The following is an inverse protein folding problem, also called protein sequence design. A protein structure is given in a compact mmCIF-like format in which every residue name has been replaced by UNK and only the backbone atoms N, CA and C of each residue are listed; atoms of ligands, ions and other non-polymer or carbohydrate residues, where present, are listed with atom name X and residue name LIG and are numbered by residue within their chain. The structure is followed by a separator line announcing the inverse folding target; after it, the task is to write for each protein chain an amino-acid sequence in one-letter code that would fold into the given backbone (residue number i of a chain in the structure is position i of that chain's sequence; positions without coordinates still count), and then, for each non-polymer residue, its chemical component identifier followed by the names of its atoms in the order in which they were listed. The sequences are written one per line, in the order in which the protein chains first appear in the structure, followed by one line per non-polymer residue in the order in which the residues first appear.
data_IF_822292903477
#
_entry.id   IF_822292903477
#
_cell.length_a   1.000
_cell.length_b   1.000
_cell.length_c   1.000
_cell.angle_alpha   90.00
_cell.angle_beta   90.00
_cell.angle_gamma   90.00
#
_symmetry.space_group_name_H-M   'P 1'
#
loop_
_entity.id
_entity.type
_entity.pdbx_description
1 polymer ?
#
# COMPACT_ATOMS: atom_id res chain seq x y z
N UNK A 1 -0.40 -25.83 15.93
CA UNK A 1 0.49 -24.57 17.08
C UNK A 1 -0.55 -25.64 17.96
N UNK A 2 0.01 -26.14 19.21
CA UNK A 2 -0.51 -26.71 20.13
C UNK A 2 -1.20 -25.67 20.86
N UNK A 3 -2.54 -26.16 21.78
CA UNK A 3 -3.44 -25.70 22.48
C UNK A 3 -2.75 -24.54 23.35
N UNK A 4 -1.93 -24.83 24.41
CA UNK A 4 -1.35 -24.17 25.12
C UNK A 4 -0.69 -22.49 24.71
N UNK A 5 0.37 -23.18 23.69
CA UNK A 5 1.37 -22.37 23.00
C UNK A 5 0.09 -20.94 22.21
N UNK A 6 -0.48 -21.80 21.62
CA UNK A 6 -1.81 -21.02 20.81
C UNK A 6 -2.63 -19.79 22.09
N UNK A 7 -2.81 -20.43 23.06
CA UNK A 7 -3.36 -19.58 24.23
C UNK A 7 -2.26 -18.45 24.77
N UNK A 8 -1.30 -19.10 24.83
CA UNK A 8 0.00 -18.08 25.29
C UNK A 8 0.11 -16.90 24.12
N UNK A 9 -0.08 -17.29 22.68
CA UNK A 9 0.63 -16.35 21.90
C UNK A 9 -0.84 -15.34 22.13
N UNK A 10 -2.19 -15.99 22.22
CA UNK A 10 -2.88 -14.99 21.95
C UNK A 10 -2.99 -13.87 23.13
N UNK A 11 -2.52 -14.52 24.65
CA UNK A 11 -2.54 -13.79 25.55
C UNK A 11 -1.28 -12.26 25.70
N UNK A 12 -0.19 -13.04 24.60
CA UNK A 12 0.71 -12.08 24.62
C UNK A 12 0.44 -10.65 23.75
N UNK A 13 -0.69 -11.02 23.07
CA UNK A 13 -1.20 -10.22 21.94
C UNK A 13 -2.34 -9.26 22.95
N UNK A 14 -3.27 -10.20 23.15
CA UNK A 14 -4.71 -9.39 23.79
C UNK A 14 -4.65 -8.97 25.25
N UNK A 15 -3.73 -9.27 26.27
CA UNK A 15 -3.71 -9.03 27.68
C UNK A 15 -2.85 -8.19 27.98
N UNK A 16 -1.38 -9.04 27.34
CA UNK A 16 0.01 -8.14 27.85
C UNK A 16 0.26 -8.15 29.30
N UNK A 17 -0.45 -9.07 29.73
CA UNK A 17 0.07 -9.68 31.61
C UNK A 17 -0.37 -10.72 31.74
N UNK A 18 0.48 -11.28 32.70
CA UNK A 18 0.41 -12.69 33.07
C UNK A 18 -0.81 -13.86 33.46
N UNK A 19 -1.96 -12.86 33.97
CA UNK A 19 -2.87 -13.78 33.96
C UNK A 19 -3.90 -13.22 33.63
N UNK A 20 -5.24 -13.60 32.66
CA UNK A 20 -6.66 -13.29 32.37
C UNK A 20 -7.39 -13.33 33.99
N UNK A 21 -8.26 -12.04 33.98
CA UNK A 21 -9.31 -12.45 34.86
C UNK A 21 -10.50 -14.14 34.38
N UNK A 22 -10.62 -14.80 35.44
CA UNK A 22 -11.48 -16.44 34.78
C UNK A 22 -12.31 -16.07 33.95
N UNK A 23 -13.16 -15.10 34.01
CA UNK A 23 -14.01 -14.70 32.65
C UNK A 23 -13.58 -14.33 31.05
N UNK A 24 -12.64 -13.75 31.48
CA UNK A 24 -11.80 -13.62 29.60
C UNK A 24 -11.05 -14.81 29.92
N UNK A 25 -10.37 -15.95 30.53
CA UNK A 25 -9.99 -16.97 30.15
C UNK A 25 -11.02 -18.16 29.13
N UNK A 26 -12.07 -17.98 29.93
CA UNK A 26 -13.23 -19.05 28.68
C UNK A 26 -13.46 -18.18 27.00
N UNK A 27 -13.67 -17.38 27.52
CA UNK A 27 -13.65 -16.62 25.54
C UNK A 27 -11.99 -16.81 25.21
N UNK A 28 -11.13 -16.54 25.77
CA UNK A 28 -10.03 -16.87 25.19
C UNK A 28 -9.65 -18.33 24.41
N UNK A 29 -9.95 -19.45 25.34
CA UNK A 29 -10.16 -20.73 25.30
C UNK A 29 -11.08 -20.72 23.70
N UNK A 30 -12.22 -20.41 23.82
CA UNK A 30 -13.21 -20.64 22.95
C UNK A 30 -12.52 -19.40 21.92
N UNK A 31 -12.05 -18.66 21.64
CA UNK A 31 -11.34 -17.51 20.30
C UNK A 31 -10.51 -17.95 19.72
N UNK A 32 -9.56 -18.83 20.63
CA UNK A 32 -8.55 -19.68 19.99
C UNK A 32 -8.24 -21.22 18.95
N UNK A 33 -9.93 -21.41 19.77
CA UNK A 33 -10.30 -22.57 18.72
C UNK A 33 -10.97 -22.66 17.79
N UNK A 34 -11.62 -21.07 17.42
CA UNK A 34 -12.43 -20.48 16.53
C UNK A 34 -11.24 -20.15 15.53
N UNK A 35 -10.18 -19.81 15.73
CA UNK A 35 -8.90 -19.35 15.13
C UNK A 35 -8.12 -20.66 14.32
N UNK A 36 -8.40 -21.60 15.05
CA UNK A 36 -7.78 -22.77 14.82
C UNK A 36 -6.02 -22.92 14.84
N UNK A 37 -6.08 -22.24 15.65
CA UNK A 37 -4.41 -21.98 16.28
C UNK A 37 -3.38 -21.64 15.55
N UNK A 38 -4.13 -20.69 14.40
CA UNK A 38 -3.52 -19.90 13.22
C UNK A 38 -2.35 -18.94 13.96
N UNK A 39 -1.39 -18.50 13.43
CA UNK A 39 -0.31 -17.77 14.53
C UNK A 39 -0.73 -16.08 14.37
N UNK A 40 -1.04 -16.23 12.90
CA UNK A 40 -1.07 -14.56 12.63
C UNK A 40 -2.58 -14.01 13.00
N UNK A 41 -4.03 -15.02 12.96
CA UNK A 41 -5.29 -14.84 13.34
C UNK A 41 -5.36 -14.55 14.77
N UNK A 42 -4.81 -15.12 15.65
CA UNK A 42 -4.34 -15.12 16.97
C UNK A 42 -3.45 -13.95 17.41
N UNK A 43 -2.80 -13.36 16.34
CA UNK A 43 -2.01 -12.19 17.05
C UNK A 43 -2.72 -10.65 16.57
N UNK A 44 -3.76 -11.02 15.10
CA UNK A 44 -4.18 -9.99 14.93
C UNK A 44 -5.48 -9.72 15.69
N UNK A 45 -6.27 -11.26 16.16
CA UNK A 45 -7.51 -10.84 16.83
C UNK A 45 -7.40 -10.74 18.43
N UNK A 46 -6.21 -11.15 18.80
CA UNK A 46 -5.75 -10.30 20.23
C UNK A 46 -5.23 -9.67 20.53
N UNK A 47 -4.54 -8.76 19.05
CA UNK A 47 -4.34 -7.18 19.06
C UNK A 47 -5.47 -6.09 18.91
N UNK A 48 -6.43 -6.79 18.19
CA UNK A 48 -7.62 -6.25 18.36
C UNK A 48 -8.85 -5.99 19.45
N UNK A 49 -8.40 -7.04 20.16
CA UNK A 49 -9.19 -7.49 21.48
C UNK A 49 -8.63 -6.51 22.81
N UNK A 50 -7.45 -6.13 22.62
CA UNK A 50 -6.22 -5.16 23.63
C UNK A 50 -7.28 -4.05 24.05
N UNK A 51 -7.53 -3.85 25.34
CA UNK A 51 -7.83 -3.26 26.57
C UNK A 51 -10.03 -2.74 25.71
N UNK A 52 -10.44 -3.82 25.04
CA UNK A 52 -11.93 -3.84 24.62
C UNK A 52 -11.94 -4.36 25.82
N UNK A 53 -13.83 -3.87 25.70
CA UNK A 53 -14.69 -4.13 26.54
C UNK A 53 -15.01 -5.85 26.73
N UNK A 54 -15.08 -6.51 27.52
CA UNK A 54 -16.32 -7.67 27.22
C UNK A 54 -16.93 -8.12 26.68
N UNK A 55 -17.81 -6.92 25.97
CA UNK A 55 -18.68 -6.76 25.05
C UNK A 55 -18.15 -6.72 23.71
N UNK A 56 -17.24 -5.97 23.45
CA UNK A 56 -16.36 -6.50 22.28
C UNK A 56 -16.12 -7.63 22.20
N UNK A 57 -15.31 -8.37 23.39
CA UNK A 57 -15.10 -9.79 23.15
C UNK A 57 -16.05 -10.90 22.83
N UNK A 58 -17.23 -10.61 23.11
CA UNK A 58 -18.63 -11.39 22.70
C UNK A 58 -18.92 -11.32 21.44
N UNK A 59 -19.05 -10.04 20.97
CA UNK A 59 -19.12 -9.49 19.60
C UNK A 59 -18.25 -10.25 18.76
N UNK A 60 -17.32 -10.15 19.00
CA UNK A 60 -16.07 -10.91 18.13
C UNK A 60 -16.40 -12.28 17.95
N UNK A 61 -16.46 -13.08 19.04
CA UNK A 61 -16.40 -14.29 19.11
C UNK A 61 -17.60 -15.01 18.19
N UNK A 62 -19.05 -13.99 18.54
CA UNK A 62 -20.02 -14.34 17.44
C UNK A 62 -19.55 -14.36 16.27
N UNK A 63 -18.96 -13.00 15.47
CA UNK A 63 -18.16 -13.11 14.40
C UNK A 63 -17.80 -14.88 14.00
N UNK A 64 -16.53 -15.04 14.64
CA UNK A 64 -15.71 -16.15 14.58
C UNK A 64 -16.82 -16.74 14.39
N UNK A 65 -17.71 -17.89 15.08
CA UNK A 65 -18.44 -18.80 15.14
C UNK A 65 -19.56 -18.76 13.68
N UNK A 66 -19.22 -17.48 13.14
CA UNK A 66 -20.65 -17.95 11.74
C UNK A 66 -19.53 -18.08 10.89
N UNK A 67 -18.16 -17.97 10.94
CA UNK A 67 -17.37 -18.17 9.67
C UNK A 67 -16.42 -19.82 9.58
N UNK A 68 -16.72 -20.42 9.09
CA UNK A 68 -16.33 -21.56 8.65
C UNK A 68 -14.26 -21.65 9.00
N UNK A 69 -13.99 -22.77 9.39
CA UNK A 69 -12.84 -22.51 10.21
C UNK A 69 -11.53 -22.42 9.11
N UNK A 70 -11.61 -22.96 7.99
CA UNK A 70 -10.45 -22.96 7.18
C UNK A 70 -10.57 -21.29 6.26
N UNK A 71 -12.06 -20.56 6.73
CA UNK A 71 -11.45 -18.74 5.76
C UNK A 71 -10.89 -18.24 7.17
N UNK A 72 -9.33 -18.57 6.85
CA UNK A 72 -8.82 -17.81 6.92
C UNK A 72 -8.85 -15.99 7.20
N UNK A 73 -9.08 -15.64 5.93
CA UNK A 73 -9.33 -14.00 5.04
C UNK A 73 -10.64 -13.78 5.92
N UNK A 74 -11.28 -14.62 6.39
CA UNK A 74 -13.15 -13.76 6.97
C UNK A 74 -12.86 -13.91 8.17
N UNK A 75 -11.81 -14.59 9.17
CA UNK A 75 -10.72 -14.25 10.38
C UNK A 75 -9.84 -12.97 10.58
N UNK A 76 -8.97 -12.75 9.78
CA UNK A 76 -8.22 -11.65 9.49
C UNK A 76 -8.90 -10.48 9.46
N UNK A 77 -9.80 -10.42 8.39
CA UNK A 77 -11.08 -9.46 7.86
C UNK A 77 -11.50 -8.76 9.24
N UNK A 78 -12.22 -9.31 10.42
CA UNK A 78 -12.73 -8.69 11.56
C UNK A 78 -12.12 -7.60 11.93
N UNK A 79 -10.55 -7.53 12.13
CA UNK A 79 -9.69 -6.53 12.38
C UNK A 79 -9.69 -5.22 11.56
N UNK A 80 -9.55 -5.85 10.44
CA UNK A 80 -9.79 -4.61 8.92
C UNK A 80 -10.86 -3.60 8.95
N UNK A 81 -12.14 -4.63 9.09
CA UNK A 81 -13.54 -3.93 8.99
C UNK A 81 -13.65 -2.93 10.36
N UNK A 82 -12.62 -3.68 11.45
CA UNK A 82 -12.83 -2.20 12.31
C UNK A 82 -11.79 -1.07 12.45
N UNK A 83 -10.94 -0.73 11.46
CA UNK A 83 -10.12 -0.04 10.93
C UNK A 83 -11.38 1.39 10.41
N UNK A 84 -10.69 2.45 10.63
CA UNK A 84 -11.00 3.92 10.05
C UNK A 84 -11.10 3.90 8.24
N UNK A 85 -11.99 4.69 7.93
CA UNK A 85 -11.51 4.77 6.66
C UNK A 85 -10.38 4.82 5.75
N UNK A 86 -9.29 5.84 7.01
CA UNK A 86 -8.25 6.10 6.09
C UNK A 86 -7.25 4.83 6.47
N UNK A 87 -7.46 4.39 7.32
CA UNK A 87 -6.31 3.13 7.91
C UNK A 87 -6.85 2.27 7.60
N UNK A 88 -8.07 1.72 6.39
CA UNK A 88 -8.43 0.93 5.59
C UNK A 88 -7.99 1.36 3.94
N UNK A 89 -7.89 2.24 3.50
CA UNK A 89 -6.66 2.79 2.74
C UNK A 89 -5.47 2.59 3.10
N UNK A 90 -5.24 2.94 3.71
CA UNK A 90 -3.74 2.55 3.66
C UNK A 90 -2.93 1.28 3.65
N UNK A 91 -4.21 0.25 4.54
CA UNK A 91 -3.95 -0.80 4.46
C UNK A 91 -4.10 -1.73 3.24
N UNK A 92 -4.58 -1.28 2.06
CA UNK A 92 -5.06 -1.47 0.88
C UNK A 92 -3.85 -1.15 -0.05
N UNK A 93 -3.65 0.17 0.61
CA UNK A 93 -2.05 0.68 -0.16
C UNK A 93 -0.89 -0.58 -0.22
N UNK A 94 -0.64 -0.47 0.95
CA UNK A 94 0.05 -1.47 1.64
C UNK A 94 0.01 -2.93 1.21
N UNK A 95 -1.07 -3.68 0.91
CA UNK A 95 -1.19 -4.51 0.35
C UNK A 95 -0.88 -5.03 -1.24
N UNK A 96 -1.32 -3.45 -1.91
CA UNK A 96 -1.43 -3.41 -3.69
C UNK A 96 0.03 -2.76 -4.03
N UNK A 97 0.46 -2.27 -3.08
CA UNK A 97 1.50 -1.36 -3.65
C UNK A 97 3.18 -0.83 -3.06
N UNK A 98 2.74 -1.13 -1.66
CA UNK A 98 4.21 -1.23 -0.87
C UNK A 98 4.43 -2.14 0.12
N UNK A 99 4.78 -3.21 -0.55
CA UNK A 99 5.02 -4.46 0.16
C UNK A 99 6.91 -3.32 -0.15
N UNK A 100 7.57 -3.39 1.31
CA UNK A 100 8.67 -3.09 1.20
C UNK A 100 9.25 -1.84 1.08
N UNK A 101 8.56 -0.79 1.04
CA UNK A 101 8.59 0.98 1.11
C UNK A 101 8.88 0.96 2.22
N UNK A 102 10.32 2.33 2.48
CA UNK A 102 9.93 2.62 3.38
C UNK A 102 9.35 3.60 4.35
N UNK A 103 9.11 3.60 5.79
CA UNK A 103 8.01 4.15 6.28
C UNK A 103 7.74 5.63 6.21
N UNK A 104 8.76 6.68 6.04
CA UNK A 104 8.77 8.23 5.67
C UNK A 104 8.40 8.35 4.84
N UNK A 105 8.54 7.59 4.13
CA UNK A 105 8.58 8.03 2.47
C UNK A 105 6.93 7.87 2.10
N UNK A 106 6.49 6.36 2.55
CA UNK A 106 5.07 6.60 2.18
C UNK A 106 4.18 7.51 3.52
N UNK A 107 4.36 7.59 4.59
CA UNK A 107 3.98 8.38 5.72
C UNK A 107 3.81 9.51 5.16
N UNK A 108 4.78 10.64 4.32
CA UNK A 108 4.60 11.74 3.87
C UNK A 108 3.15 12.15 2.28
N UNK A 109 3.48 10.45 1.81
CA UNK A 109 2.70 10.43 1.02
C UNK A 109 0.98 10.48 1.17
N UNK A 110 1.10 10.13 2.56
CA UNK A 110 -0.59 10.08 3.61
C UNK A 110 -0.77 11.40 3.38
N UNK A 111 -0.26 12.29 4.10
CA UNK A 111 0.33 13.83 4.79
C UNK A 111 -0.90 14.76 4.04
N UNK A 112 -0.59 14.60 2.59
CA UNK A 112 -1.66 15.75 1.70
C UNK A 112 -2.99 14.74 1.17
N UNK A 113 -2.93 13.43 1.08
CA UNK A 113 -4.19 12.62 0.47
C UNK A 113 -4.75 12.56 1.86
N UNK A 114 -4.79 12.68 3.28
CA UNK A 114 -6.28 11.89 4.32
C UNK A 114 -6.30 13.39 5.06
N UNK A 115 -5.35 14.67 5.46
CA UNK A 115 -5.35 15.51 5.96
C UNK A 115 -5.42 15.28 7.51
N UNK A 116 -4.67 13.79 7.85
CA UNK A 116 -4.71 13.32 9.34
C UNK A 116 -3.24 13.25 9.44
N UNK A 117 -2.85 12.81 10.55
CA UNK A 117 -1.62 12.30 11.16
C UNK A 117 -1.19 10.81 10.81
N UNK A 118 -0.82 10.76 9.74
CA UNK A 118 -0.24 9.13 9.23
C UNK A 118 0.57 8.26 9.93
N UNK A 119 1.65 8.85 10.66
CA UNK A 119 2.21 8.69 11.77
C UNK A 119 1.37 7.63 12.79
N UNK A 120 0.16 8.41 13.33
CA UNK A 120 -0.68 8.17 14.17
C UNK A 120 -1.48 6.65 13.53
N UNK A 121 -1.76 6.50 12.10
CA UNK A 121 -2.63 5.53 11.44
C UNK A 121 -1.31 4.14 10.98
N UNK A 122 -0.51 4.50 10.91
CA UNK A 122 0.77 3.61 10.87
C UNK A 122 1.21 2.93 12.63
N UNK A 123 0.92 3.31 13.10
CA UNK A 123 0.84 3.33 14.31
C UNK A 123 -0.35 2.06 14.65
N UNK A 124 -1.32 2.69 14.95
CA UNK A 124 -2.80 1.85 14.73
C UNK A 124 -2.39 0.67 13.91
N UNK A 125 -1.94 0.32 12.65
CA UNK A 125 -1.68 -0.90 11.47
C UNK A 125 -0.93 -1.96 12.56
N UNK A 126 0.10 -1.00 13.26
CA UNK A 126 1.14 -1.99 14.20
C UNK A 126 0.15 -2.58 15.30
N UNK A 127 0.03 -1.58 15.99
CA UNK A 127 -0.18 -2.04 17.28
C UNK A 127 -1.49 -3.32 16.83
N UNK A 128 -2.57 -3.21 15.70
CA UNK A 128 -3.60 -4.35 15.86
C UNK A 128 -2.56 -5.51 14.79
N UNK A 129 -0.98 -5.59 14.83
CA UNK A 129 -0.36 -6.59 14.50
C UNK A 129 -0.96 -6.65 12.40
N UNK A 130 -1.34 -5.55 11.79
CA UNK A 130 -1.62 -6.01 10.31
C UNK A 130 -0.16 -5.83 9.35
N UNK A 131 0.55 -4.82 10.04
CA UNK A 131 1.67 -4.34 9.42
C UNK A 131 3.24 -4.76 10.51
N UNK A 132 4.42 -4.89 10.06
CA UNK A 132 5.34 -4.55 11.22
C UNK A 132 6.22 -3.55 10.24
N UNK A 133 6.89 -2.93 10.75
CA UNK A 133 8.13 -1.80 10.61
C UNK A 133 9.69 -3.01 10.61
N UNK A 134 10.36 -3.00 10.16
CA UNK A 134 11.91 -3.62 10.33
C UNK A 134 12.77 -2.51 10.89
N UNK A 135 13.52 -3.21 11.58
CA UNK A 135 14.77 -2.10 11.85
C UNK A 135 15.66 -1.72 10.33
N UNK A 136 15.49 -1.90 9.31
CA UNK A 136 15.75 -0.87 8.16
C UNK A 136 14.34 0.14 7.85
N UNK A 137 13.77 0.38 8.78
CA UNK A 137 12.41 1.08 8.54
C UNK A 137 11.60 1.02 7.53
N UNK A 138 11.45 -0.30 6.69
CA UNK A 138 10.49 -1.05 5.75
C UNK A 138 9.13 -1.54 5.96
N UNK A 139 8.44 -0.81 5.37
CA UNK A 139 6.86 -1.89 6.10
C UNK A 139 7.19 -2.53 5.44
N UNK A 140 6.06 -3.72 6.47
CA UNK A 140 6.18 -5.00 6.08
C UNK A 140 4.45 -5.61 6.24
N UNK A 141 4.68 -6.47 5.68
CA UNK A 141 2.90 -6.79 5.47
C UNK A 141 3.09 -8.47 5.41
N UNK A 142 2.14 -9.57 6.33
CA UNK A 142 2.09 -10.53 6.28
C UNK A 142 1.35 -10.94 4.53
N UNK A 143 1.74 -12.28 4.33
CA UNK A 143 0.90 -12.60 3.13
C UNK A 143 -0.27 -12.88 2.68
N UNK A 144 -0.66 -13.68 3.95
CA UNK A 144 -1.95 -13.66 4.38
C UNK A 144 -2.73 -11.89 3.98
N UNK A 145 -2.65 -11.18 5.01
CA UNK A 145 -2.69 -10.10 5.22
C UNK A 145 -2.90 -9.04 4.04
N UNK A 146 -1.84 -9.18 3.01
CA UNK A 146 -2.00 -8.92 1.53
C UNK A 146 -2.56 -9.60 0.96
N UNK A 147 -3.26 -10.69 1.06
CA UNK A 147 -3.72 -11.17 -0.08
C UNK A 147 -5.30 -10.93 0.47
N UNK A 148 -5.55 -10.97 1.61
CA UNK A 148 -7.01 -10.93 2.27
C UNK A 148 -6.73 -9.04 1.44
N UNK A 149 -5.85 -8.06 1.52
CA UNK A 149 -6.02 -6.63 1.22
C UNK A 149 -6.29 -6.44 -0.75
N UNK A 150 -5.23 -7.37 -1.16
CA UNK A 150 -5.77 -7.91 -2.65
C UNK A 150 -7.33 -8.48 -3.25
N UNK A 151 -8.01 -9.15 -2.05
CA UNK A 151 -9.35 -9.82 -2.67
C UNK A 151 -10.21 -8.92 -1.76
N UNK A 152 -10.46 -7.53 -1.12
CA UNK A 152 -11.10 -7.05 -0.66
C UNK A 152 -10.93 -5.75 -1.92
N UNK A 153 -9.93 -5.50 -2.55
CA UNK A 153 -10.25 -4.86 -3.54
C UNK A 153 -10.71 -5.77 -4.85
N UNK A 154 -10.43 -6.95 -5.36
CA UNK A 154 -11.75 -7.50 -6.31
C UNK A 154 -13.00 -7.75 -6.00
N UNK A 155 -13.26 -7.56 -5.06
CA UNK A 155 -14.50 -7.34 -4.55
C UNK A 155 -15.38 -6.38 -4.39
N UNK A 156 -14.71 -4.93 -4.84
CA UNK A 156 -15.42 -3.65 -5.61
C UNK A 156 -15.66 -3.96 -6.68
N UNK A 157 -15.66 -4.60 -7.43
CA UNK A 157 -15.85 -5.33 -8.49
C UNK A 157 -15.19 -6.69 -9.15
N UNK A 158 -16.31 -7.37 -8.92
CA UNK A 158 -15.52 -8.66 -8.96
C UNK A 158 -15.52 -8.90 -11.23
N UNK A 159 -16.75 -7.98 -11.67
CA UNK A 159 -17.18 -8.53 -13.33
C UNK A 159 -16.19 -8.24 -13.94
N UNK A 160 -15.69 -6.92 -13.30
CA UNK A 160 -14.62 -5.65 -14.63
C UNK A 160 -13.75 -5.09 -13.52
N UNK A 161 -12.79 -5.39 -13.78
CA UNK A 161 -11.27 -5.20 -13.03
C UNK A 161 -10.92 -3.78 -13.23
N UNK A 162 -11.07 -3.21 -14.73
CA UNK A 162 -11.26 -1.55 -14.86
C UNK A 162 -12.01 -0.98 -13.94
N UNK A 163 -12.90 -1.68 -13.12
CA UNK A 163 -13.45 -0.40 -12.02
C UNK A 163 -13.29 -0.21 -10.73
N UNK A 164 -11.80 -1.69 -10.29
CA UNK A 164 -11.23 -1.57 -9.61
C UNK A 164 -10.41 -0.20 -8.83
N UNK A 165 -10.52 -0.04 -7.47
CA UNK A 165 -9.47 1.66 -7.00
C UNK A 165 -7.88 0.77 -7.21
N UNK A 166 -7.90 -0.37 -7.05
CA UNK A 166 -6.43 -0.59 -7.15
C UNK A 166 -6.11 -1.91 -8.70
N UNK A 167 -5.36 -1.56 -9.03
CA UNK A 167 -4.67 -2.76 -9.90
C UNK A 167 -3.37 -3.10 -10.01
N UNK A 168 -2.79 -4.40 -10.14
CA UNK A 168 -1.07 -5.15 -10.24
C UNK A 168 -1.02 -5.73 -10.96
N UNK A 169 0.07 -6.40 -11.45
CA UNK A 169 0.68 -7.91 -12.35
C UNK A 169 -0.24 -7.57 -13.29
N UNK A 170 -0.87 -9.05 -13.78
CA UNK A 170 -1.36 -8.89 -14.98
C UNK A 170 -2.69 -8.66 -15.20
N UNK A 171 -3.39 -8.67 -14.06
CA UNK A 171 -4.86 -7.88 -14.22
C UNK A 171 -4.68 -5.83 -14.74
N UNK A 172 -3.47 -5.85 -13.99
CA UNK A 172 -3.18 -4.45 -14.51
C UNK A 172 -2.64 -3.81 -16.34
N UNK A 173 -2.32 -4.91 -16.48
CA UNK A 173 -2.11 -4.87 -17.94
C UNK A 173 -2.97 -5.00 -18.97
N UNK A 174 -3.69 -6.15 -18.66
CA UNK A 174 -5.09 -6.21 -19.13
C UNK A 174 -5.96 -5.13 -19.64
N UNK A 175 -6.44 -5.15 -18.28
CA UNK A 175 -6.92 -3.52 -17.88
C UNK A 175 -6.63 -2.22 -18.95
N UNK A 176 -5.42 -2.07 -19.19
CA UNK A 176 -4.39 -0.87 -20.05
C UNK A 176 -4.81 -1.09 -21.28
N UNK A 177 -4.69 -2.46 -21.29
CA UNK A 177 -4.68 -2.63 -23.25
C UNK A 177 -6.13 -2.81 -23.59
N UNK A 178 -7.27 -3.67 -22.60
CA UNK A 178 -8.40 -3.69 -22.99
C UNK A 178 -9.10 -3.02 -22.88
N UNK A 179 -9.31 -2.02 -21.76
CA UNK A 179 -11.05 -1.48 -21.17
C UNK A 179 -10.50 -0.31 -20.63
N UNK A 180 -10.02 0.66 -21.46
CA UNK A 180 -9.64 2.29 -21.08
C UNK A 180 -10.59 3.30 -20.88
N UNK A 181 -11.89 2.70 -20.71
CA UNK A 181 -12.69 3.90 -20.98
C UNK A 181 -13.52 3.67 -19.45
N UNK A 182 -13.46 3.00 -18.64
CA UNK A 182 -14.05 2.74 -17.29
C UNK A 182 -13.12 2.86 -16.32
N UNK A 183 -12.34 3.05 -16.28
CA UNK A 183 -11.52 3.35 -15.16
C UNK A 183 -11.19 4.61 -14.26
N UNK A 184 -12.45 5.36 -13.83
CA UNK A 184 -12.56 6.81 -13.69
C UNK A 184 -12.04 6.15 -11.95
N UNK A 185 -12.10 5.11 -11.37
CA UNK A 185 -11.93 4.53 -9.86
C UNK A 185 -10.57 4.79 -9.51
N UNK A 186 -9.56 4.57 -10.29
CA UNK A 186 -8.32 3.71 -10.22
C UNK A 186 -7.49 5.01 -10.13
N UNK A 187 -6.60 4.36 -8.23
CA UNK A 187 -6.18 5.20 -7.47
C UNK A 187 -4.71 4.64 -7.85
N UNK A 188 -4.64 3.71 -7.92
CA UNK A 188 -3.71 2.97 -7.85
C UNK A 188 -2.92 1.74 -8.91
N UNK A 189 -1.86 2.09 -9.43
CA UNK A 189 -1.84 1.29 -10.41
C UNK A 189 -0.35 0.38 -10.47
N UNK A 190 0.15 -0.71 -10.16
CA UNK A 190 1.32 -1.14 -10.26
C UNK A 190 1.68 -2.15 -11.59
N UNK A 191 2.57 -1.52 -12.60
CA UNK A 191 3.16 -2.17 -13.64
C UNK A 191 4.17 -2.52 -12.96
N UNK A 192 4.62 -2.94 -12.04
CA UNK A 192 6.07 -3.31 -11.71
C UNK A 192 6.47 -4.80 -12.74
N UNK A 193 7.52 -4.83 -13.03
CA UNK A 193 8.29 -6.00 -13.48
C UNK A 193 7.51 -6.28 -14.58
N UNK A 194 6.88 -5.35 -15.53
CA UNK A 194 6.15 -5.53 -16.66
C UNK A 194 7.31 -5.35 -17.80
N UNK A 195 7.92 -7.14 -18.14
CA UNK A 195 8.46 -7.27 -18.73
C UNK A 195 8.76 -6.88 -20.05
N UNK A 196 7.67 -6.50 -20.89
CA UNK A 196 6.51 -6.62 -22.36
C UNK A 196 6.64 -4.79 -22.38
N UNK A 197 6.51 -4.29 -21.27
CA UNK A 197 5.87 -2.70 -21.65
C UNK A 197 6.90 -2.22 -22.08
N UNK A 198 7.04 -1.92 -23.48
CA UNK A 198 7.89 -0.79 -24.40
C UNK A 198 7.31 0.43 -24.19
N UNK A 199 6.12 0.52 -24.18
CA UNK A 199 5.60 2.14 -23.62
C UNK A 199 4.39 2.10 -23.15
N UNK A 200 4.38 3.12 -21.90
CA UNK A 200 3.15 3.43 -21.69
C UNK A 200 1.75 3.48 -21.88
N UNK A 201 0.80 3.08 -21.66
CA UNK A 201 -0.37 3.51 -22.54
C UNK A 201 -0.95 5.43 -22.34
N UNK A 202 -1.74 5.42 -22.91
CA UNK A 202 -2.67 6.78 -22.86
C UNK A 202 -3.42 6.87 -21.32
N UNK A 203 -2.90 7.70 -20.59
CA UNK A 203 -3.30 7.32 -19.40
C UNK A 203 -4.13 8.53 -18.83
N UNK A 204 -4.65 9.28 -19.92
CA UNK A 204 -5.50 10.59 -20.06
C UNK A 204 -6.50 9.89 -19.26
N UNK A 205 -7.30 8.84 -19.16
CA UNK A 205 -8.82 8.37 -18.92
C UNK A 205 -8.36 7.75 -17.05
N UNK A 206 -7.55 7.84 -16.45
CA UNK A 206 -6.88 7.82 -15.07
C UNK A 206 -7.15 8.88 -14.52
N UNK A 207 -8.03 9.90 -14.47
CA UNK A 207 -7.84 11.33 -14.23
C UNK A 207 -7.82 11.21 -12.56
N UNK A 208 -8.38 10.07 -11.28
CA UNK A 208 -7.76 9.93 -10.10
C UNK A 208 -6.51 9.01 -9.90
N UNK A 209 -6.07 9.17 -11.01
CA UNK A 209 -4.75 7.83 -10.47
C UNK A 209 -3.82 9.27 -9.83
N UNK A 210 -3.56 8.19 -8.38
CA UNK A 210 -2.39 8.76 -7.45
C UNK A 210 -1.20 8.40 -7.44
N UNK A 211 -0.72 6.49 -7.86
CA UNK A 211 -0.30 6.25 -7.69
C UNK A 211 0.68 5.50 -9.06
N UNK A 212 1.57 5.37 -9.42
CA UNK A 212 1.93 4.52 -10.64
C UNK A 212 3.30 4.19 -10.39
N UNK A 213 3.16 2.37 -10.64
CA UNK A 213 4.82 2.18 -10.45
C UNK A 213 5.24 1.49 -11.75
N UNK A 214 6.53 1.55 -12.03
CA UNK A 214 6.78 1.37 -13.46
C UNK A 214 7.78 0.48 -12.78
N UNK A 215 8.51 0.61 -11.81
CA UNK A 215 9.73 -0.68 -11.25
C UNK A 215 10.06 -1.84 -12.19
N UNK A 216 11.48 -1.53 -12.58
CA UNK A 216 11.60 -2.87 -13.32
C UNK A 216 11.08 -3.33 -14.44
N UNK A 217 10.74 -2.13 -14.79
CA UNK A 217 10.07 -2.26 -16.58
C UNK A 217 11.12 -2.41 -17.57
N UNK A 218 11.85 -3.60 -17.63
CA UNK A 218 13.35 -3.56 -18.52
C UNK A 218 13.32 -3.20 -19.73
N UNK A 219 11.82 -3.04 -20.32
CA UNK A 219 11.78 -2.75 -22.11
C UNK A 219 11.31 -1.15 -22.55
N UNK A 220 10.85 -0.27 -21.17
CA UNK A 220 10.34 0.49 -20.65
C UNK A 220 11.03 1.85 -21.79
N UNK A 221 11.01 2.41 -22.62
CA UNK A 221 11.60 2.99 -23.81
C UNK A 221 10.76 4.41 -23.55
N UNK A 222 9.59 4.39 -23.75
CA UNK A 222 8.50 5.83 -24.22
C UNK A 222 7.42 5.77 -22.87
N UNK A 223 7.75 6.59 -22.26
CA UNK A 223 6.66 7.33 -21.54
C UNK A 223 5.71 8.27 -21.91
N UNK A 224 4.26 8.12 -22.04
CA UNK A 224 3.41 8.53 -22.87
C UNK A 224 2.89 9.85 -22.13
N UNK A 225 3.19 11.06 -22.98
CA UNK A 225 2.95 12.58 -22.43
C UNK A 225 1.67 12.45 -21.16
N UNK A 226 0.89 11.91 -21.62
CA UNK A 226 -0.11 12.17 -20.82
C UNK A 226 -0.19 12.01 -19.57
N UNK A 227 0.47 11.23 -18.55
CA UNK A 227 1.23 11.32 -17.61
C UNK A 227 1.70 12.55 -16.99
N UNK A 228 1.91 13.55 -17.71
CA UNK A 228 2.67 15.06 -17.20
C UNK A 228 0.80 16.20 -17.09
N UNK A 229 -0.33 14.76 -17.40
CA UNK A 229 -1.84 15.57 -17.09
C UNK A 229 -2.31 15.24 -15.91
N UNK A 230 -1.48 14.35 -14.99
CA UNK A 230 -2.45 13.65 -13.95
C UNK A 230 -2.45 14.52 -12.77
N UNK A 231 -3.21 15.36 -12.41
CA UNK A 231 -3.83 16.16 -11.36
C UNK A 231 -3.17 15.65 -9.86
N UNK A 232 -3.87 14.54 -9.87
CA UNK A 232 -3.52 13.96 -8.27
C UNK A 232 -2.77 13.21 -8.12
N UNK A 233 -1.72 13.10 -9.18
CA UNK A 233 -0.71 11.73 -8.88
C UNK A 233 0.65 12.25 -7.79
N UNK A 234 0.97 11.66 -7.06
CA UNK A 234 1.14 11.30 -5.69
C UNK A 234 2.55 10.93 -5.67
N UNK A 235 2.80 9.91 -6.27
CA UNK A 235 4.11 9.12 -6.28
C UNK A 235 4.05 8.52 -7.78
N UNK A 236 5.38 8.47 -8.36
CA UNK A 236 5.72 8.16 -9.91
C UNK A 236 6.82 7.26 -9.58
N UNK A 237 6.98 6.30 -9.65
CA UNK A 237 8.55 5.07 -9.50
C UNK A 237 9.16 4.50 -10.90
N UNK A 238 9.82 4.86 -11.15
CA UNK A 238 10.37 4.16 -12.77
C UNK A 238 11.60 3.76 -12.20
N UNK A 239 12.11 3.40 -11.13
CA UNK A 239 13.45 2.74 -10.57
C UNK A 239 13.68 1.54 -11.49
N UNK A 240 15.05 1.57 -11.50
CA UNK A 240 15.44 0.49 -12.80
C UNK A 240 14.65 0.32 -14.28
N UNK A 241 14.43 1.40 -14.65
CA UNK A 241 13.89 2.12 -16.05
C UNK A 241 15.22 2.16 -17.04
N UNK A 242 15.85 1.48 -17.29
CA UNK A 242 17.13 1.90 -17.88
C UNK A 242 17.52 2.42 -19.38
N UNK A 243 16.03 2.00 -19.97
CA UNK A 243 16.26 2.62 -20.89
C UNK A 243 14.68 3.81 -21.50
N UNK A 244 14.91 4.39 -20.22
CA UNK A 244 13.90 5.73 -20.68
C UNK A 244 14.79 6.43 -20.44
N UNK A 245 14.92 7.41 -21.72
CA UNK A 245 15.38 8.75 -21.83
C UNK A 245 15.04 9.78 -21.46
N UNK A 246 13.55 10.15 -21.39
CA UNK A 246 12.86 11.57 -21.36
C UNK A 246 11.44 11.29 -20.65
N UNK A 247 11.56 12.30 -19.95
CA UNK A 247 9.68 12.64 -19.23
C UNK A 247 9.10 13.55 -20.30
N UNK A 248 8.19 13.56 -20.04
CA UNK A 248 7.01 14.62 -20.55
C UNK A 248 7.15 16.04 -19.82
N UNK A 249 7.56 17.19 -20.80
CA UNK A 249 8.10 18.21 -20.46
C UNK A 249 7.75 18.86 -19.01
N UNK A 250 6.63 18.99 -18.89
CA UNK A 250 5.87 18.93 -17.60
C UNK A 250 5.07 18.01 -16.75
N UNK A 251 5.15 18.14 -15.20
CA UNK A 251 4.11 17.41 -14.74
C UNK A 251 3.36 18.68 -13.76
N UNK A 252 2.19 18.37 -14.55
CA UNK A 252 1.25 19.15 -14.09
C UNK A 252 0.03 18.13 -12.47
N UNK A 253 1.20 17.73 -11.52
CA UNK A 253 0.36 17.36 -10.01
C UNK A 253 -0.12 18.63 -9.33
N UNK A 254 -1.51 19.41 -9.29
CA UNK A 254 -1.57 20.74 -9.13
C UNK A 254 -2.67 20.48 -7.86
N UNK A 255 -2.39 19.14 -7.31
CA UNK A 255 -3.46 18.63 -6.13
C UNK A 255 -3.12 17.87 -5.03
N UNK A 256 -1.72 17.17 -5.42
CA UNK A 256 -0.87 16.34 -4.68
C UNK A 256 0.65 16.59 -4.56
N UNK A 257 1.08 16.55 -3.23
CA UNK A 257 2.76 16.66 -3.50
C UNK A 257 3.12 15.37 -4.38
N UNK A 258 3.81 15.20 -4.88
CA UNK A 258 4.85 14.72 -5.86
C UNK A 258 5.74 13.95 -5.00
N UNK A 259 5.92 12.41 -5.07
CA UNK A 259 7.41 11.87 -4.85
C UNK A 259 7.54 11.18 -6.16
N UNK A 260 8.87 11.53 -6.68
CA UNK A 260 9.39 11.02 -8.17
C UNK A 260 10.42 10.27 -8.15
N UNK A 261 10.44 8.84 -8.38
CA UNK A 261 11.85 8.17 -7.98
C UNK A 261 12.12 7.76 -9.16
N UNK A 262 13.25 7.63 -9.91
CA UNK A 262 13.94 7.48 -10.96
C UNK A 262 15.10 7.00 -11.26
N UNK A 263 15.73 6.33 -10.33
CA UNK A 263 16.73 5.43 -10.02
C UNK A 263 17.18 4.40 -10.75
N UNK A 264 18.21 4.85 -11.46
CA UNK A 264 18.27 3.84 -12.52
C UNK A 264 18.26 3.66 -13.48
N UNK A 265 17.45 5.25 -14.35
CA UNK A 265 17.23 5.38 -15.85
C UNK A 265 18.03 6.35 -16.35
N UNK A 266 18.06 6.18 -17.91
CA UNK A 266 18.94 7.07 -18.30
C UNK A 266 18.36 8.44 -19.32
N UNK A 267 17.52 9.19 -18.22
CA UNK A 267 16.92 10.22 -18.28
C UNK A 267 17.91 11.37 -18.30
N UNK A 268 17.62 11.92 -18.86
CA UNK A 268 18.56 13.13 -19.22
C UNK A 268 18.66 14.39 -18.47
N UNK A 269 17.04 15.03 -18.66
CA UNK A 269 17.18 16.23 -17.95
C UNK A 269 15.45 15.49 -17.05
N UNK A 270 15.77 16.44 -16.01
CA UNK A 270 14.22 16.52 -15.27
C UNK A 270 12.90 16.94 -16.34
N UNK A 271 11.92 17.36 -16.34
CA UNK A 271 10.24 17.59 -16.21
C UNK A 271 10.40 19.08 -15.70
N UNK A 272 9.93 20.25 -16.09
CA UNK A 272 9.79 21.51 -15.37
C UNK A 272 8.72 20.69 -14.61
N UNK A 273 8.73 21.47 -13.41
CA UNK A 273 7.81 21.23 -11.90
C UNK A 273 7.39 22.32 -11.74
N UNK A 274 7.55 23.23 -12.49
CA UNK A 274 6.45 24.53 -11.71
C UNK A 274 4.97 23.76 -11.68
N UNK A 275 4.29 23.28 -12.14
CA UNK A 275 2.66 22.98 -12.50
C UNK A 275 2.66 22.01 -10.82
N UNK A 276 3.71 21.54 -10.11
CA UNK A 276 3.58 21.00 -8.93
C UNK A 276 2.87 21.76 -7.74
N UNK A 277 1.80 21.30 -7.54
CA UNK A 277 1.97 21.82 -5.31
C UNK A 277 2.79 22.03 -4.98
N UNK A 278 3.78 20.76 -4.68
CA UNK A 278 4.40 20.67 -3.91
C UNK A 278 5.07 19.50 -4.39
N UNK A 279 6.87 19.09 -4.14
CA UNK A 279 7.49 18.25 -4.98
C UNK A 279 7.97 17.72 -3.21
N UNK A 280 7.77 16.73 -2.52
CA UNK A 280 8.24 16.22 -1.35
C UNK A 280 10.11 15.37 -1.82
N UNK A 281 9.61 14.51 -2.37
CA UNK A 281 11.12 13.37 -2.39
C UNK A 281 11.38 13.60 -4.12
N UNK A 282 12.28 13.49 -4.27
CA UNK A 282 13.62 13.08 -5.74
C UNK A 282 14.28 12.51 -5.13
N UNK A 283 13.93 10.81 -6.04
CA UNK A 283 15.27 9.86 -5.82
C UNK A 283 15.94 10.13 -7.72
N UNK A 284 17.35 10.42 -7.87
CA UNK A 284 17.60 10.15 -9.11
C UNK A 284 19.09 9.31 -9.15
N UNK A 285 18.81 8.30 -8.27
CA UNK A 285 20.36 7.30 -8.24
C UNK A 285 20.86 6.61 -9.03
N UNK A 286 22.36 6.54 -9.35
CA UNK A 286 22.52 5.55 -10.80
C UNK A 286 21.76 6.37 -11.48
N UNK A 287 21.61 7.23 -11.94
CA UNK A 287 21.38 8.01 -13.16
C UNK A 287 22.41 8.72 -13.80
N UNK A 288 23.59 8.08 -14.67
CA UNK A 288 24.40 8.73 -15.00
C UNK A 288 24.11 9.28 -16.61
N UNK A 289 23.40 9.29 -16.93
CA UNK A 289 22.84 10.38 -18.23
C UNK A 289 21.95 11.62 -17.27
N UNK A 290 22.00 11.81 -16.21
CA UNK A 290 20.99 12.78 -15.37
C UNK A 290 22.46 14.63 -15.60
N UNK A 291 22.26 15.41 -16.67
CA UNK A 291 22.99 16.30 -16.43
C UNK A 291 22.09 17.40 -16.49
N UNK A 292 21.37 17.68 -16.25
CA UNK A 292 20.67 18.85 -16.07
C UNK A 292 19.37 18.57 -14.81
N UNK A 293 19.74 18.91 -13.43
CA UNK A 293 18.42 19.08 -12.23
C UNK A 293 18.31 20.48 -12.46
N UNK A 294 16.36 20.33 -12.89
CA UNK A 294 15.53 21.70 -13.11
C UNK A 294 15.88 22.54 -11.53
N UNK A 295 15.89 24.07 -12.21
CA UNK A 295 16.37 25.34 -10.89
C UNK A 295 15.25 25.28 -9.58
N UNK A 296 14.04 24.28 -10.01
CA UNK A 296 12.51 24.16 -8.85
C UNK A 296 13.03 23.39 -7.57
N UNK A 297 13.84 22.74 -7.52
CA UNK A 297 14.45 21.61 -6.71
C UNK A 297 14.49 21.91 -5.09
N UNK A 298 14.66 23.98 -4.86
CA UNK A 298 14.74 23.90 -3.57
C UNK A 298 14.07 24.18 -2.82
N UNK A 299 13.01 23.81 -3.01
CA UNK A 299 11.98 22.74 -2.10
C UNK A 299 12.05 21.57 -1.77
N UNK A 300 12.84 21.00 -2.14
CA UNK A 300 12.76 19.59 -1.87
C UNK A 300 13.14 19.29 -0.79
N UNK A 301 12.37 18.06 0.42
CA UNK A 301 12.44 17.82 1.61
C UNK A 301 13.56 16.53 1.75
N UNK A 302 13.85 16.05 1.01
CA UNK A 302 14.61 14.75 0.64
C UNK A 302 14.72 14.82 -1.06
N UNK A 303 16.56 14.54 -1.10
CA UNK A 303 17.43 14.78 -2.76
C UNK A 303 17.96 13.29 -2.05
N UNK A 304 18.30 12.44 -3.31
CA UNK A 304 19.10 11.50 -3.14
C UNK A 304 19.48 11.59 -4.72
N UNK A 305 20.82 12.18 -5.07
CA UNK A 305 21.48 11.73 -6.14
C UNK A 305 22.50 11.09 -5.85
N UNK A 306 22.73 10.15 -6.05
CA UNK A 306 24.59 9.46 -5.95
C UNK A 306 24.79 8.94 -7.59
N UNK A 307 25.82 9.29 -8.21
CA UNK A 307 26.29 8.70 -9.22
C UNK A 307 26.95 7.32 -9.33
#
# INVERSE_FOLDING_TARGET
MEKEQALQLFYKHAIRRDAPAVRLRALSEEIVKRTGGLPLALEVIGSFLHGKSEYTWKATLQKLKIVPNNEVEFKLRISYDALEHEQQQMFLDIACLFSWKDKKTVAHMWEDQYKFSPEADIEVLQLLSLIKIGEDNMLRMHDQLRDLGRGIVRQENPKDPGKQSRLWGDEAVDVLLNNQMMAMKLKVLDLSYCKELARTPDLSPFCNLERLNLRDCERLQVIDPSIGKLKHLASLNMTDCHFVKELPKQLDSKEMSLELVIDGTSIKKLPTLDGLMKLETLSANNCACLTQVSSSISHLVCVWIES
#
